data_IF_394621785461
#
_entry.id   IF_394621785461
#
_cell.length_a   1.000
_cell.length_b   1.000
_cell.length_c   1.000
_cell.angle_alpha   90.00
_cell.angle_beta   90.00
_cell.angle_gamma   90.00
#
_symmetry.space_group_name_H-M   'P 1'
#
loop_
_entity.id
_entity.type
_entity.pdbx_description
1 polymer ?
#
# COMPACT_ATOMS: atom_id res chain seq x y z
N UNK A 1 -30.55 55.15 8.52
CA UNK A 1 -30.98 53.47 8.39
C UNK A 1 -30.82 52.50 7.44
N UNK A 2 -29.61 52.54 7.27
CA UNK A 2 -29.03 51.62 5.95
C UNK A 2 -27.28 51.33 6.50
N UNK A 3 -26.71 51.50 7.50
CA UNK A 3 -25.38 51.00 7.82
C UNK A 3 -25.08 49.74 8.51
N UNK A 4 -26.34 49.39 9.29
CA UNK A 4 -26.61 48.11 10.05
C UNK A 4 -26.57 46.44 8.86
N UNK A 5 -27.39 46.54 7.73
CA UNK A 5 -26.68 45.99 6.58
C UNK A 5 -25.19 45.21 6.34
N UNK A 6 -24.78 46.21 5.91
CA UNK A 6 -23.05 46.25 5.26
C UNK A 6 -22.71 44.85 6.15
N UNK A 7 -22.53 45.36 7.43
CA UNK A 7 -21.49 44.40 8.34
C UNK A 7 -22.51 42.59 8.89
N UNK A 8 -23.57 42.95 8.35
CA UNK A 8 -23.98 41.54 8.79
C UNK A 8 -23.11 40.93 7.31
N UNK A 9 -23.71 41.51 6.12
CA UNK A 9 -23.06 40.42 5.13
C UNK A 9 -21.76 40.17 4.74
N UNK A 10 -21.05 41.46 5.44
CA UNK A 10 -19.45 41.26 5.85
C UNK A 10 -19.32 40.15 6.40
N UNK A 11 -19.61 39.76 7.68
CA UNK A 11 -19.81 38.55 8.52
C UNK A 11 -19.71 37.87 8.08
N UNK A 12 -20.88 37.40 7.23
CA UNK A 12 -21.49 36.25 6.60
C UNK A 12 -20.85 35.90 5.64
N UNK A 13 -19.81 36.86 5.13
CA UNK A 13 -18.96 36.62 3.54
C UNK A 13 -17.86 36.08 4.72
N UNK A 14 -17.62 36.41 5.71
CA UNK A 14 -16.34 36.27 6.45
C UNK A 14 -15.92 34.95 6.92
N UNK A 15 -17.45 34.25 7.80
CA UNK A 15 -17.95 32.97 7.88
C UNK A 15 -17.50 32.00 6.80
N UNK A 16 -18.52 32.56 5.56
CA UNK A 16 -18.26 31.90 4.31
C UNK A 16 -16.84 31.24 4.00
N UNK A 17 -16.16 32.27 4.20
CA UNK A 17 -14.74 32.39 3.37
C UNK A 17 -13.33 31.24 4.18
N UNK A 18 -13.84 31.66 5.60
CA UNK A 18 -13.31 31.00 6.83
C UNK A 18 -13.56 29.22 6.83
N UNK A 19 -14.93 28.92 6.04
CA UNK A 19 -15.19 27.58 6.11
C UNK A 19 -14.95 26.68 4.99
N UNK A 20 -14.77 27.66 3.62
CA UNK A 20 -14.25 27.19 2.49
C UNK A 20 -12.79 26.91 2.78
N UNK A 21 -11.91 27.82 3.13
CA UNK A 21 -10.79 27.87 3.27
C UNK A 21 -10.53 26.50 4.52
N UNK A 22 -11.14 26.41 5.58
CA UNK A 22 -11.06 24.91 6.65
C UNK A 22 -11.17 24.02 5.73
N UNK A 23 -12.37 24.18 4.82
CA UNK A 23 -12.63 22.61 3.99
C UNK A 23 -11.77 22.27 3.26
N UNK A 24 -10.94 23.37 2.23
CA UNK A 24 -10.00 22.98 1.38
C UNK A 24 -9.09 22.67 1.97
N UNK A 25 -8.28 23.19 3.02
CA UNK A 25 -7.32 22.70 3.88
C UNK A 25 -7.63 21.45 4.18
N UNK A 26 -8.78 20.96 4.97
CA UNK A 26 -8.78 19.17 5.08
C UNK A 26 -8.66 18.76 4.52
N UNK A 27 -9.60 19.11 3.51
CA UNK A 27 -9.07 18.03 1.75
C UNK A 27 -7.99 18.09 1.05
N UNK A 28 -7.23 18.87 1.40
CA UNK A 28 -5.71 18.61 0.40
C UNK A 28 -5.02 17.39 2.08
N UNK A 29 -5.32 18.05 3.37
CA UNK A 29 -4.41 17.14 4.22
C UNK A 29 -4.95 15.90 3.93
N UNK A 30 -5.97 15.89 4.14
CA UNK A 30 -6.71 14.40 4.64
C UNK A 30 -7.25 13.71 3.76
N UNK A 31 -7.98 14.06 2.56
CA UNK A 31 -8.84 13.85 1.51
C UNK A 31 -7.85 13.53 0.00
N UNK A 32 -7.22 14.28 -0.29
CA UNK A 32 -5.99 14.19 -1.51
C UNK A 32 -4.72 13.66 -1.21
N UNK A 33 -4.80 12.43 -0.43
CA UNK A 33 -3.50 11.82 -0.64
C UNK A 33 -2.89 11.48 -1.63
N UNK A 34 -2.06 11.84 -2.41
CA UNK A 34 -1.25 11.50 -3.49
C UNK A 34 -1.28 9.71 -3.26
N UNK A 35 -1.33 8.44 -3.91
CA UNK A 35 -1.07 7.31 -4.14
C UNK A 35 0.58 7.24 -3.92
N UNK A 36 0.62 6.21 -2.29
CA UNK A 36 1.89 5.96 -2.02
C UNK A 36 2.75 5.34 -3.22
N UNK A 37 1.76 4.24 -3.91
CA UNK A 37 2.08 3.66 -5.11
C UNK A 37 1.90 3.73 -6.32
N UNK A 38 2.55 4.60 -6.98
CA UNK A 38 2.40 4.58 -8.43
C UNK A 38 3.09 3.23 -9.31
N UNK A 39 3.34 2.36 -8.90
CA UNK A 39 3.69 1.01 -9.51
C UNK A 39 2.23 1.26 -10.76
N UNK A 40 2.93 1.17 -12.14
CA UNK A 40 1.83 0.17 -13.16
C UNK A 40 1.32 -0.62 -12.65
N UNK A 41 1.74 -1.44 -12.00
CA UNK A 41 1.50 -3.23 -11.91
C UNK A 41 0.34 -2.94 -10.54
N UNK A 42 -0.94 -3.42 -10.12
CA UNK A 42 -1.59 -3.69 -9.01
C UNK A 42 -1.09 -4.69 -8.61
N UNK A 43 -1.22 -4.61 -6.83
CA UNK A 43 -0.88 -5.00 -5.83
C UNK A 43 -0.72 -7.16 -6.27
N UNK A 44 -1.34 -7.14 -6.87
CA UNK A 44 -1.51 -8.57 -7.51
C UNK A 44 -0.51 -8.91 -8.59
N UNK A 45 -0.91 -8.56 -9.47
CA UNK A 45 0.66 -8.17 -10.49
C UNK A 45 1.96 -8.57 -10.43
N UNK A 46 2.21 -7.57 -9.85
CA UNK A 46 3.79 -7.40 -8.51
C UNK A 46 3.81 -9.17 -8.25
N UNK A 47 2.84 -9.19 -7.09
CA UNK A 47 3.08 -10.69 -6.20
C UNK A 47 3.01 -11.34 -7.54
N UNK A 48 2.42 -11.66 -8.37
CA UNK A 48 2.54 -12.21 -9.70
C UNK A 48 4.06 -12.63 -10.34
N UNK A 49 4.83 -11.52 -10.72
CA UNK A 49 5.74 -11.05 -11.17
C UNK A 49 6.72 -11.77 -9.67
N UNK A 50 6.45 -11.29 -8.58
CA UNK A 50 7.18 -11.60 -7.34
C UNK A 50 7.48 -12.95 -7.55
N UNK A 51 6.57 -14.05 -8.05
CA UNK A 51 6.16 -15.89 -7.56
C UNK A 51 6.68 -16.41 -8.88
N UNK A 52 6.70 -15.73 -10.05
CA UNK A 52 6.52 -16.33 -10.97
C UNK A 52 7.40 -15.42 -12.36
N UNK A 53 7.71 -14.55 -12.13
CA UNK A 53 8.98 -13.70 -13.30
C UNK A 53 9.87 -14.32 -13.10
N UNK A 54 10.90 -13.38 -13.54
CA UNK A 54 12.25 -13.90 -14.36
C UNK A 54 13.00 -13.88 -12.86
N UNK A 55 13.81 -15.48 -13.55
CA UNK A 55 14.39 -15.88 -12.95
C UNK A 55 15.79 -14.72 -11.60
N UNK A 56 16.18 -13.87 -12.64
CA UNK A 56 17.06 -12.88 -12.21
C UNK A 56 16.68 -12.29 -11.03
N UNK A 57 15.82 -11.50 -11.37
CA UNK A 57 14.71 -10.87 -10.79
C UNK A 57 14.03 -11.18 -9.44
N UNK A 58 13.49 -12.41 -9.54
CA UNK A 58 12.95 -13.19 -8.43
C UNK A 58 14.16 -13.25 -7.38
N UNK A 59 15.73 -13.78 -7.52
CA UNK A 59 16.65 -13.88 -7.14
C UNK A 59 17.26 -12.93 -6.17
N UNK A 60 16.64 -11.51 -7.38
CA UNK A 60 17.13 -10.32 -6.48
C UNK A 60 16.31 -9.98 -5.23
N UNK A 61 15.06 -10.19 -5.85
CA UNK A 61 13.95 -9.69 -4.52
C UNK A 61 14.06 -10.56 -3.60
N UNK A 62 13.33 -12.32 -3.70
CA UNK A 62 13.70 -13.22 -3.29
C UNK A 62 14.99 -13.18 -2.18
N UNK A 63 16.06 -13.12 -2.76
CA UNK A 63 17.08 -13.70 -1.78
C UNK A 63 17.50 -14.90 -2.14
N UNK A 64 17.02 -15.99 -3.05
CA UNK A 64 16.90 -17.08 -3.15
C UNK A 64 16.21 -17.76 -4.38
N UNK A 65 16.93 -18.39 -4.44
CA UNK A 65 16.85 -19.37 -6.62
C UNK A 65 15.19 -20.14 -6.43
N UNK A 66 14.81 -20.26 -7.87
CA UNK A 66 13.45 -20.52 -8.30
C UNK A 66 13.59 -22.31 -7.65
N UNK A 67 15.07 -22.81 -7.75
CA UNK A 67 14.57 -24.20 -7.61
C UNK A 67 14.34 -24.54 -6.32
N UNK A 68 14.95 -23.46 -5.22
CA UNK A 68 15.01 -23.57 -3.82
C UNK A 68 13.66 -22.88 -3.10
N UNK A 69 13.24 -21.94 -3.87
CA UNK A 69 11.94 -21.17 -3.28
C UNK A 69 10.89 -22.64 -3.88
N UNK A 70 10.84 -23.59 -5.02
CA UNK A 70 9.96 -24.19 -4.82
C UNK A 70 10.28 -25.58 -3.76
N UNK A 71 11.63 -26.21 -3.74
CA UNK A 71 11.71 -26.94 -2.77
C UNK A 71 11.49 -26.58 -1.07
N UNK A 72 11.49 -25.28 -0.89
CA UNK A 72 11.20 -24.92 0.54
C UNK A 72 9.45 -24.82 0.58
N UNK A 73 8.43 -24.10 -0.34
CA UNK A 73 7.35 -24.32 -0.60
C UNK A 73 7.21 -25.43 -0.67
N UNK A 74 7.76 -26.81 -1.17
CA UNK A 74 6.97 -28.11 -1.53
C UNK A 74 7.12 -28.38 0.58
N UNK A 75 8.45 -27.83 1.42
CA UNK A 75 8.72 -28.76 2.55
C UNK A 75 7.56 -27.61 3.46
N UNK A 76 7.43 -26.49 2.98
CA UNK A 76 6.46 -26.04 3.57
C UNK A 76 4.97 -26.32 3.92
N UNK A 77 4.55 -26.63 2.93
CA UNK A 77 3.08 -27.29 2.68
C UNK A 77 3.32 -28.77 3.11
N UNK A 78 4.16 -29.75 3.18
CA UNK A 78 4.39 -31.30 3.80
C UNK A 78 4.13 -31.13 5.43
N UNK A 79 5.11 -30.35 5.85
CA UNK A 79 5.93 -30.20 7.14
C UNK A 79 5.06 -29.07 7.78
N UNK A 80 4.91 -27.83 7.48
CA UNK A 80 4.44 -26.93 7.91
C UNK A 80 3.00 -26.46 7.77
N UNK A 81 1.94 -27.34 7.18
CA UNK A 81 0.99 -27.16 6.88
C UNK A 81 0.28 -26.30 6.31
N UNK A 82 1.33 -26.00 5.45
CA UNK A 82 0.76 -24.48 4.44
C UNK A 82 0.50 -24.84 3.84
N UNK A 83 -1.39 -24.29 3.34
CA UNK A 83 -2.39 -24.13 2.37
C UNK A 83 -2.05 -23.04 2.16
N UNK A 84 -2.96 -23.26 0.20
CA UNK A 84 -3.68 -22.10 0.13
C UNK A 84 -5.04 -21.37 0.66
N UNK A 85 -4.85 -20.12 0.97
CA UNK A 85 -6.08 -19.49 1.99
C UNK A 85 -6.44 -18.52 0.89
N UNK A 86 -7.85 -17.71 1.11
CA UNK A 86 -8.59 -17.43 0.22
C UNK A 86 -7.89 -16.09 -0.64
N UNK A 87 -7.33 -16.53 -1.71
CA UNK A 87 -6.67 -15.70 -2.43
C UNK A 87 -5.23 -15.35 -2.54
N UNK A 88 -4.60 -16.61 -1.64
CA UNK A 88 -2.88 -16.38 -1.76
C UNK A 88 -2.82 -17.68 -2.07
N UNK A 89 -2.34 -18.63 -2.60
CA UNK A 89 -1.64 -19.44 -2.77
C UNK A 89 -0.05 -19.74 -2.19
N UNK A 90 0.25 -20.70 -2.01
CA UNK A 90 1.23 -21.34 -1.03
C UNK A 90 2.95 -20.49 -1.39
N UNK A 91 2.35 -20.42 -2.68
CA UNK A 91 3.89 -19.81 -3.09
C UNK A 91 4.31 -18.09 -3.53
N UNK A 92 3.08 -17.69 -3.27
CA UNK A 92 2.37 -16.42 -3.12
C UNK A 92 2.82 -15.89 -1.76
N UNK A 93 2.45 -16.49 -0.79
CA UNK A 93 2.86 -16.95 0.64
C UNK A 93 4.40 -16.95 1.40
N UNK A 94 5.01 -18.14 0.38
CA UNK A 94 6.38 -18.25 0.43
C UNK A 94 7.01 -16.50 -0.05
N UNK A 95 7.07 -16.24 -1.21
CA UNK A 95 7.42 -15.34 -1.73
C UNK A 95 7.70 -14.28 -1.31
N UNK A 96 6.22 -13.85 -0.46
CA UNK A 96 5.78 -11.90 0.29
C UNK A 96 7.15 -12.50 2.04
N UNK A 97 6.97 -14.11 2.55
CA UNK A 97 7.81 -14.15 3.59
C UNK A 97 9.09 -13.65 3.04
N UNK A 98 9.56 -14.33 1.80
CA UNK A 98 11.17 -14.30 1.35
C UNK A 98 11.44 -12.74 1.36
N UNK A 99 10.46 -11.98 0.35
CA UNK A 99 10.84 -10.65 -0.05
C UNK A 99 10.89 -9.78 1.22
N UNK A 100 9.93 -10.03 1.89
CA UNK A 100 9.96 -9.34 3.41
C UNK A 100 11.37 -9.26 4.50
N UNK A 101 12.04 -10.47 4.49
CA UNK A 101 12.76 -11.23 5.20
C UNK A 101 14.36 -10.46 4.45
N UNK A 102 13.87 -10.92 3.09
CA UNK A 102 15.24 -10.47 2.28
C UNK A 102 15.28 -8.77 2.26
N UNK A 103 14.71 -8.17 2.19
CA UNK A 103 15.37 -6.92 1.77
C UNK A 103 15.18 -6.12 3.69
N UNK A 104 14.94 -6.87 4.76
CA UNK A 104 15.41 -6.03 5.75
C UNK A 104 14.49 -4.87 6.11
N UNK A 105 13.25 -4.83 5.37
CA UNK A 105 12.31 -4.26 5.88
C UNK A 105 11.74 -4.47 7.34
N UNK A 106 12.59 -4.62 8.16
CA UNK A 106 12.13 -4.10 9.27
C UNK A 106 11.16 -3.19 9.45
N UNK A 107 9.95 -4.38 9.77
CA UNK A 107 8.68 -2.85 9.86
C UNK A 107 9.02 -2.27 10.88
N UNK A 108 9.70 -0.91 11.23
CA UNK A 108 9.83 -0.31 12.18
C UNK A 108 8.21 0.01 12.67
N UNK A 109 8.00 -0.92 13.89
CA UNK A 109 6.98 -0.42 14.81
C UNK A 109 7.52 0.79 15.51
N UNK A 110 7.13 1.77 15.14
CA UNK A 110 7.73 2.94 16.18
C UNK A 110 5.87 3.20 16.85
#
# INVERSE_FOLDING_TARGET
>A
MGDYDSNEEDMIALAATTTTVVAFHYYENHISKEPCRNSKLTDKEYIAELVDGNPVWMYKNLRMDKLLKKKLCGILTIEGSLRDTRGVSVDEQVGLFLYTIGHDECSRIV
#
